data_IF_988782353813
#
_entry.id   IF_988782353813
#
_cell.length_a   1.000
_cell.length_b   1.000
_cell.length_c   1.000
_cell.angle_alpha   90.00
_cell.angle_beta   90.00
_cell.angle_gamma   90.00
#
_symmetry.space_group_name_H-M   'P 1'
#
loop_
_entity.id
_entity.type
_entity.pdbx_description
1 polymer ?
#
# COMPACT_ATOMS: atom_id res chain seq x y z
N UNK A 1 -42.03 -38.47 -18.75
CA UNK A 1 -41.02 -37.46 -19.57
C UNK A 1 -40.87 -36.12 -18.62
N UNK A 2 -39.78 -35.71 -18.65
CA UNK A 2 -38.98 -35.43 -18.00
C UNK A 2 -39.87 -34.09 -17.19
N UNK A 3 -39.27 -34.42 -15.35
CA UNK A 3 -39.27 -33.04 -14.42
C UNK A 3 -38.66 -32.01 -14.85
N UNK A 4 -39.08 -30.65 -14.60
CA UNK A 4 -37.60 -29.56 -14.00
C UNK A 4 -38.89 -29.06 -12.73
N UNK A 5 -37.75 -29.63 -11.36
CA UNK A 5 -38.39 -29.22 -10.32
C UNK A 5 -37.73 -27.54 -9.84
N UNK A 6 -37.96 -27.48 -8.77
CA UNK A 6 -37.26 -25.88 -8.26
C UNK A 6 -35.65 -25.57 -8.59
N UNK A 7 -36.23 -24.32 -9.32
CA UNK A 7 -34.39 -23.42 -9.21
C UNK A 7 -35.00 -22.68 -8.08
N UNK A 8 -34.38 -23.38 -6.71
CA UNK A 8 -33.27 -22.25 -5.58
C UNK A 8 -32.49 -21.94 -6.16
N UNK A 9 -32.10 -20.32 -6.38
CA UNK A 9 -30.88 -19.40 -6.20
C UNK A 9 -29.57 -19.91 -4.85
N UNK A 10 -29.72 -21.27 -5.14
CA UNK A 10 -28.10 -21.97 -3.75
C UNK A 10 -27.21 -20.59 -3.71
N UNK A 11 -26.84 -20.19 -2.29
CA UNK A 11 -25.86 -19.51 -1.85
C UNK A 11 -24.61 -19.24 -2.71
N UNK A 12 -24.23 -18.31 -2.98
CA UNK A 12 -23.01 -18.28 -3.95
C UNK A 12 -22.89 -17.10 -3.73
N UNK A 13 -21.94 -16.33 -2.33
CA UNK A 13 -21.02 -15.29 -1.91
C UNK A 13 -21.27 -13.58 -2.47
N UNK A 14 -21.76 -12.95 -1.66
CA UNK A 14 -22.11 -11.74 -1.94
C UNK A 14 -20.29 -11.27 -1.16
N UNK A 15 -19.66 -10.90 -2.70
CA UNK A 15 -18.18 -10.71 -1.98
C UNK A 15 -18.96 -9.34 -1.80
N UNK A 16 -18.96 -8.55 -0.62
CA UNK A 16 -18.53 -7.31 0.13
C UNK A 16 -17.63 -6.81 -0.50
N UNK A 17 -17.90 -6.01 -1.39
CA UNK A 17 -16.89 -4.95 -2.27
C UNK A 17 -16.87 -4.27 -0.47
N UNK A 18 -16.14 -4.79 0.74
CA UNK A 18 -15.27 -3.58 1.40
C UNK A 18 -14.56 -2.59 0.45
N UNK A 19 -15.05 -1.43 0.12
CA UNK A 19 -14.13 -0.47 -0.57
C UNK A 19 -13.40 -0.03 0.77
N UNK A 20 -11.76 -0.55 0.54
CA UNK A 20 -10.99 -0.94 2.05
C UNK A 20 -10.85 1.03 2.04
N UNK A 21 -11.53 1.51 3.05
CA UNK A 21 -11.41 3.36 2.82
C UNK A 21 -9.67 3.13 3.53
N UNK A 22 -9.01 3.70 3.08
CA UNK A 22 -7.93 4.34 3.58
C UNK A 22 -7.59 5.89 3.68
N UNK A 23 -7.12 6.05 4.82
CA UNK A 23 -6.76 7.63 5.44
C UNK A 23 -5.12 7.27 5.50
N UNK A 24 -4.53 8.97 4.76
CA UNK A 24 -3.14 9.06 4.77
C UNK A 24 -2.96 9.50 6.50
N UNK A 25 -1.99 8.69 7.51
CA UNK A 25 -2.36 9.54 8.79
C UNK A 25 -0.50 9.91 9.03
N UNK A 26 0.03 9.78 7.63
CA UNK A 26 1.44 10.67 7.44
C UNK A 26 1.69 10.81 6.65
N UNK A 27 2.48 11.70 5.81
CA UNK A 27 3.08 12.06 4.95
C UNK A 27 4.25 12.61 5.53
N UNK A 28 5.69 11.86 4.53
CA UNK A 28 6.85 12.30 4.78
C UNK A 28 7.05 13.45 4.30
N UNK A 29 8.20 14.29 3.68
CA UNK A 29 8.73 15.30 3.25
C UNK A 29 8.86 15.20 1.95
N UNK A 30 7.92 15.76 1.23
CA UNK A 30 8.61 15.37 -0.53
C UNK A 30 10.20 16.06 -0.79
N UNK A 31 10.80 15.33 -1.19
CA UNK A 31 12.49 15.60 -1.03
C UNK A 31 13.41 15.08 -2.71
N UNK A 32 13.59 16.49 -3.27
CA UNK A 32 14.71 15.92 -4.48
C UNK A 32 15.81 15.43 -3.94
N UNK A 33 15.83 13.73 -4.68
CA UNK A 33 17.01 13.09 -4.58
C UNK A 33 18.04 13.44 -6.01
N UNK A 34 19.27 13.11 -5.32
CA UNK A 34 20.52 12.95 -6.79
C UNK A 34 19.88 11.84 -7.53
N UNK A 35 19.86 12.11 -9.29
CA UNK A 35 19.50 10.54 -9.51
C UNK A 35 17.94 10.44 -9.98
N UNK A 36 17.18 10.89 -9.35
CA UNK A 36 15.81 10.67 -9.49
C UNK A 36 15.11 11.94 -10.15
N UNK A 37 13.42 11.71 -11.04
CA UNK A 37 13.35 12.60 -11.86
C UNK A 37 12.46 13.84 -11.03
N UNK A 38 11.57 13.03 -10.20
CA UNK A 38 10.86 13.27 -9.11
C UNK A 38 11.26 13.79 -7.98
N UNK A 39 10.30 14.08 -7.09
CA UNK A 39 10.43 14.33 -5.65
C UNK A 39 10.15 12.89 -5.12
N UNK A 40 10.79 12.31 -3.82
CA UNK A 40 10.39 11.28 -3.51
C UNK A 40 10.16 11.68 -1.89
N UNK A 41 8.91 10.70 -1.40
CA UNK A 41 8.28 10.52 -0.33
C UNK A 41 7.97 9.79 0.18
N UNK A 42 7.37 9.13 1.74
CA UNK A 42 7.05 8.07 2.15
C UNK A 42 5.44 8.31 2.65
N UNK A 43 4.85 7.58 2.53
CA UNK A 43 3.32 7.75 3.15
C UNK A 43 3.18 6.79 4.01
N UNK A 44 2.24 6.70 5.29
CA UNK A 44 1.71 5.52 5.48
C UNK A 44 0.34 6.10 6.07
N UNK A 45 -0.26 5.03 5.40
CA UNK A 45 -1.77 4.85 5.34
C UNK A 45 -2.48 3.52 6.23
N UNK A 46 -3.60 4.41 6.66
CA UNK A 46 -4.10 3.39 7.63
C UNK A 46 -5.33 2.58 6.93
N UNK A 47 -5.83 1.49 6.89
CA UNK A 47 -6.79 0.66 5.91
C UNK A 47 -7.26 0.01 7.01
N UNK A 48 -8.62 0.19 6.52
CA UNK A 48 -9.91 -0.79 7.22
C UNK A 48 -10.44 -1.92 6.49
N UNK A 49 -9.82 -3.35 7.13
CA UNK A 49 -10.18 -4.47 6.09
C UNK A 49 -11.25 -5.34 6.84
N UNK A 50 -12.40 -4.81 7.40
CA UNK A 50 -13.64 -4.93 7.91
C UNK A 50 -13.45 -4.56 9.31
N UNK A 51 -13.18 -5.07 10.12
CA UNK A 51 -13.41 -4.79 11.81
C UNK A 51 -11.63 -4.47 11.78
N UNK A 52 -10.59 -5.00 10.82
CA UNK A 52 -9.60 -5.04 11.14
C UNK A 52 -9.03 -3.87 10.49
N UNK A 53 -7.52 -3.22 11.58
CA UNK A 53 -7.24 -2.00 10.89
C UNK A 53 -5.46 -2.86 10.52
N UNK A 54 -5.26 -2.34 8.98
CA UNK A 54 -3.78 -2.06 9.04
C UNK A 54 -3.22 -1.33 8.76
N UNK A 55 -1.58 -1.11 8.64
CA UNK A 55 -0.82 0.19 7.69
C UNK A 55 0.07 0.06 7.13
N UNK A 56 0.17 0.54 6.08
CA UNK A 56 0.69 0.61 4.80
C UNK A 56 1.70 1.41 4.57
N UNK A 57 2.69 1.21 5.02
CA UNK A 57 4.31 2.10 4.52
C UNK A 57 4.04 2.38 2.96
N UNK A 58 4.01 3.59 2.06
CA UNK A 58 4.31 3.47 0.44
C UNK A 58 5.32 4.44 0.23
N UNK A 59 6.31 4.15 -0.75
CA UNK A 59 7.60 4.80 -1.06
C UNK A 59 6.96 5.62 -2.61
N UNK A 60 6.99 6.78 -2.66
CA UNK A 60 6.35 6.99 -3.80
C UNK A 60 6.92 8.51 -4.37
N UNK A 61 6.89 8.98 -5.61
CA UNK A 61 7.41 9.82 -6.51
C UNK A 61 6.36 10.85 -7.20
N UNK A 62 6.85 12.15 -7.32
CA UNK A 62 6.24 13.14 -7.95
C UNK A 62 5.96 12.49 -9.37
N UNK A 63 6.87 11.86 -9.50
CA UNK A 63 7.29 11.21 -11.04
C UNK A 63 6.86 9.86 -11.38
N UNK A 64 5.66 9.61 -12.09
CA UNK A 64 5.45 8.16 -12.56
C UNK A 64 6.54 7.26 -13.00
N UNK A 65 7.63 7.84 -13.90
CA UNK A 65 8.46 6.71 -13.80
C UNK A 65 9.49 6.38 -12.97
N UNK A 66 9.86 7.33 -11.89
CA UNK A 66 10.43 6.17 -10.48
C UNK A 66 9.70 5.47 -9.67
N UNK A 67 8.43 5.42 -10.11
CA UNK A 67 7.63 4.66 -8.92
C UNK A 67 8.22 2.85 -9.43
N UNK A 68 8.30 3.06 -10.25
CA UNK A 68 8.90 1.37 -10.52
C UNK A 68 10.44 1.07 -10.27
N UNK A 69 11.38 1.90 -9.75
CA UNK A 69 12.35 1.61 -9.25
C UNK A 69 12.48 1.90 -7.53
N UNK A 70 11.30 2.29 -7.00
CA UNK A 70 11.03 2.29 -5.88
C UNK A 70 10.76 1.28 -4.77
N UNK A 71 11.25 1.27 -3.43
CA UNK A 71 10.86 -0.02 -2.53
C UNK A 71 9.23 -0.22 -2.59
N UNK A 72 9.13 -1.56 -2.42
CA UNK A 72 7.40 -2.00 -2.03
C UNK A 72 6.97 -1.80 -1.54
N UNK A 73 5.96 -1.13 -1.45
CA UNK A 73 4.63 -0.90 0.01
C UNK A 73 4.54 -2.47 0.57
N UNK A 74 4.73 -2.17 2.06
CA UNK A 74 4.66 -3.30 2.90
C UNK A 74 3.62 -2.91 4.12
N UNK A 75 2.95 -3.93 4.43
CA UNK A 75 1.83 -3.97 5.50
C UNK A 75 2.15 -4.09 6.96
N UNK A 76 1.59 -4.09 7.72
CA UNK A 76 2.13 -3.49 8.81
C UNK A 76 0.61 -4.13 9.95
N UNK A 77 0.39 -4.85 10.69
CA UNK A 77 -0.85 -4.56 12.01
C UNK A 77 -0.54 -3.67 12.78
N UNK A 78 0.65 -3.86 13.02
CA UNK A 78 1.03 -2.24 14.50
C UNK A 78 1.36 -1.73 13.96
N UNK A 79 0.99 -0.41 14.52
CA UNK A 79 1.17 1.07 14.18
C UNK A 79 2.37 2.05 14.30
N UNK A 80 2.99 1.35 15.50
CA UNK A 80 4.17 1.57 15.92
C UNK A 80 5.49 1.03 15.10
N UNK A 81 5.24 -0.42 14.61
CA UNK A 81 5.71 -0.72 13.64
C UNK A 81 6.09 -0.16 12.12
N UNK A 82 4.90 0.01 11.85
CA UNK A 82 4.48 0.91 10.33
C UNK A 82 5.20 2.20 10.55
N UNK A 83 5.26 3.10 11.58
CA UNK A 83 6.12 4.07 11.86
C UNK A 83 7.33 4.04 11.97
N UNK A 84 7.94 3.20 12.77
CA UNK A 84 9.16 2.54 12.50
C UNK A 84 9.89 2.60 10.98
N UNK A 85 9.55 1.51 10.71
CA UNK A 85 9.70 1.13 9.23
C UNK A 85 9.83 2.51 8.15
N UNK A 86 8.25 3.47 8.44
CA UNK A 86 8.36 4.71 7.63
C UNK A 86 9.31 5.56 7.55
N UNK A 87 9.57 5.84 8.99
CA UNK A 87 10.84 6.83 9.57
C UNK A 87 12.45 6.27 9.03
N UNK A 88 12.68 4.79 9.10
CA UNK A 88 13.47 3.88 8.32
C UNK A 88 13.45 4.55 6.75
N UNK A 89 12.31 4.02 6.21
CA UNK A 89 12.60 4.54 4.33
C UNK A 89 12.79 6.03 4.20
N UNK A 90 12.35 6.82 5.11
CA UNK A 90 12.14 7.98 4.81
C UNK A 90 13.84 8.85 4.98
N UNK A 91 14.72 8.45 5.98
CA UNK A 91 15.94 8.37 6.10
C UNK A 91 16.87 8.04 5.27
N UNK A 92 16.26 6.91 4.15
CA UNK A 92 17.17 6.26 3.57
C UNK A 92 16.52 6.44 1.79
N UNK A 93 15.90 7.56 1.67
CA UNK A 93 15.82 7.97 0.30
C UNK A 93 16.87 8.19 -0.22
N UNK A 94 18.24 8.41 -0.17
CA UNK A 94 19.31 8.89 -1.02
C UNK A 94 19.73 7.11 -1.47
N UNK A 95 19.36 6.29 -0.96
CA UNK A 95 20.23 4.65 -1.23
C UNK A 95 19.07 4.20 -1.71
N UNK A 96 17.42 4.05 -1.92
CA UNK A 96 16.36 4.01 -2.31
C UNK A 96 16.76 2.79 -3.66
N UNK A 97 17.57 3.44 -4.43
CA UNK A 97 17.94 2.75 -5.93
C UNK A 97 18.89 1.14 -5.89
N UNK A 98 19.50 1.22 -4.51
CA UNK A 98 20.17 0.09 -4.44
C UNK A 98 19.56 -1.02 -3.87
N UNK A 99 18.53 -0.78 -2.77
CA UNK A 99 17.33 -1.01 -1.89
C UNK A 99 16.33 -2.01 -3.13
N UNK A 100 16.49 -0.92 -4.24
CA UNK A 100 15.38 -1.83 -5.25
C UNK A 100 15.97 -2.81 -6.26
N UNK A 101 17.51 -2.87 -6.36
CA UNK A 101 18.07 -4.10 -6.95
C UNK A 101 18.40 -4.83 -5.98
N UNK A 102 18.60 -5.16 -4.86
CA UNK A 102 18.71 -6.15 -4.01
C UNK A 102 17.99 -7.09 -4.28
N UNK A 103 16.86 -7.30 -4.61
CA UNK A 103 15.74 -8.46 -4.87
C UNK A 103 15.41 -8.48 -6.17
#
# INVERSE_FOLDING_TARGET
MLLIEDYQPSKGEKMTEQKSTGEIIMMGKRERVPGWKGELFVAIIKLHEGKEIKYQVVCDSTENDDVKDLPKSKFFSDKMEAFNYGMEMERNKTKWRHLAEEK
#
